data_IF_831659182414
#
_entry.id   IF_831659182414
#
_cell.length_a   1.000
_cell.length_b   1.000
_cell.length_c   1.000
_cell.angle_alpha   90.00
_cell.angle_beta   90.00
_cell.angle_gamma   90.00
#
_symmetry.space_group_name_H-M   'P 1'
#
loop_
_entity.id
_entity.type
_entity.pdbx_description
1 polymer ?
#
# COMPACT_ATOMS: atom_id res chain seq x y z
N UNK A 1 -17.61 11.54 -8.65
CA UNK A 1 -17.23 10.23 -8.56
C UNK A 1 -16.37 9.10 -9.51
N UNK A 2 -15.75 8.84 -8.70
CA UNK A 2 -14.39 7.96 -9.95
C UNK A 2 -15.17 6.61 -10.60
N UNK A 3 -15.16 6.88 -11.84
CA UNK A 3 -15.37 6.07 -12.72
C UNK A 3 -15.26 4.07 -12.48
N UNK A 4 -14.28 3.94 -11.60
CA UNK A 4 -14.20 2.65 -10.68
C UNK A 4 -15.20 2.71 -9.74
N UNK A 5 -15.42 3.36 -8.68
CA UNK A 5 -16.11 3.07 -7.91
C UNK A 5 -17.08 2.07 -7.89
N UNK A 6 -18.08 1.95 -8.40
CA UNK A 6 -18.81 0.99 -8.48
C UNK A 6 -18.22 -0.99 -8.63
N UNK A 7 -17.04 -0.86 -9.20
CA UNK A 7 -16.29 -2.06 -9.50
C UNK A 7 -15.45 -2.27 -8.13
N UNK A 8 -14.94 -1.13 -7.71
CA UNK A 8 -14.10 -1.39 -6.77
C UNK A 8 -14.65 -0.03 -5.51
N UNK A 9 -15.30 -0.29 -4.51
CA UNK A 9 -16.02 0.04 -4.14
C UNK A 9 -15.13 1.11 -2.94
N UNK A 10 -14.12 0.00 -2.52
CA UNK A 10 -13.22 0.24 -1.22
C UNK A 10 -11.74 0.51 -1.83
N UNK A 11 -11.13 1.30 -1.69
CA UNK A 11 -9.61 1.38 -1.38
C UNK A 11 -8.74 0.79 -0.20
N UNK A 12 -7.81 0.14 -0.26
CA UNK A 12 -7.36 -0.60 1.01
C UNK A 12 -5.70 -0.05 0.96
N UNK A 13 -5.25 0.57 2.08
CA UNK A 13 -3.49 0.85 2.59
C UNK A 13 -3.32 -0.14 3.73
N UNK A 14 -2.67 -0.78 3.99
CA UNK A 14 -1.58 -1.63 4.33
C UNK A 14 -0.47 -1.25 5.65
N UNK A 15 -0.57 -1.23 6.66
CA UNK A 15 0.56 0.07 7.32
C UNK A 15 1.14 -1.20 8.29
N UNK A 16 2.28 -0.93 8.88
CA UNK A 16 2.70 -1.89 9.87
C UNK A 16 2.16 -1.10 11.15
N UNK A 17 1.55 -2.07 12.64
CA UNK A 17 1.63 -1.00 14.05
C UNK A 17 2.22 0.23 14.19
N UNK A 18 3.25 0.25 14.17
CA UNK A 18 4.13 1.31 14.41
C UNK A 18 3.84 2.49 13.71
N UNK A 19 3.35 2.41 12.45
CA UNK A 19 3.12 3.70 11.62
C UNK A 19 1.50 4.25 12.10
N UNK A 20 0.85 3.67 13.05
CA UNK A 20 -0.33 3.55 13.85
C UNK A 20 -0.24 5.49 14.43
N UNK A 21 0.64 5.48 15.12
CA UNK A 21 1.19 6.76 15.78
C UNK A 21 1.06 8.17 14.79
N UNK A 22 1.73 8.11 13.58
CA UNK A 22 1.89 9.26 12.54
C UNK A 22 0.42 9.32 11.70
N UNK A 23 -0.29 8.13 11.57
CA UNK A 23 -1.60 8.21 10.82
C UNK A 23 -2.45 9.05 11.49
N UNK A 24 -2.82 8.30 12.88
CA UNK A 24 -3.76 8.69 13.38
C UNK A 24 -4.30 10.14 14.55
N UNK A 25 -2.44 10.04 14.62
CA UNK A 25 -2.11 11.76 14.94
C UNK A 25 -2.62 12.63 13.95
N UNK A 26 -2.40 12.66 13.15
CA UNK A 26 -2.19 13.65 11.67
C UNK A 26 -3.70 13.06 11.17
N UNK A 27 -4.43 12.09 11.34
CA UNK A 27 -5.78 11.94 10.85
C UNK A 27 -5.49 11.95 9.45
N UNK A 28 -4.41 10.93 8.72
CA UNK A 28 -3.72 11.17 7.39
C UNK A 28 -2.74 10.18 6.95
N UNK A 29 -3.09 10.17 5.49
CA UNK A 29 -2.12 8.85 4.77
C UNK A 29 -0.79 9.95 4.29
N UNK A 30 0.26 9.47 4.21
CA UNK A 30 0.88 10.99 3.61
C UNK A 30 1.92 10.05 2.92
N UNK A 31 2.20 10.57 1.65
CA UNK A 31 3.14 10.02 0.79
C UNK A 31 4.28 10.07 1.46
N UNK A 32 5.26 8.78 0.47
CA UNK A 32 6.80 8.69 0.99
C UNK A 32 7.79 10.35 1.23
N UNK A 33 7.39 10.92 -0.02
CA UNK A 33 8.13 12.56 0.21
C UNK A 33 7.62 13.13 1.40
N UNK A 34 6.30 13.07 1.91
CA UNK A 34 5.99 14.14 3.05
C UNK A 34 6.37 13.23 4.21
N UNK A 35 6.37 12.10 4.22
CA UNK A 35 7.38 11.10 5.06
C UNK A 35 8.57 12.07 5.67
N UNK A 36 9.26 11.54 4.59
CA UNK A 36 10.72 11.90 4.64
C UNK A 36 11.12 13.51 5.40
N UNK A 37 9.83 14.44 4.90
CA UNK A 37 9.88 15.75 5.19
C UNK A 37 10.29 15.62 6.85
N UNK A 38 9.38 14.97 7.50
CA UNK A 38 9.13 14.81 9.10
C UNK A 38 10.10 13.78 9.96
N UNK A 39 11.32 13.29 9.05
CA UNK A 39 11.92 12.22 9.60
C UNK A 39 11.73 10.72 9.42
N UNK A 40 10.23 10.69 9.29
CA UNK A 40 9.72 9.29 9.14
C UNK A 40 10.27 8.58 7.78
N UNK A 41 11.20 8.76 7.00
CA UNK A 41 11.52 8.34 6.03
C UNK A 41 11.25 6.28 6.55
N UNK A 42 10.30 5.79 5.47
CA UNK A 42 10.67 4.39 5.38
C UNK A 42 11.79 3.97 4.08
N UNK A 43 12.76 3.40 4.66
CA UNK A 43 14.30 2.56 3.93
C UNK A 43 13.91 1.92 2.82
N UNK A 44 12.78 0.93 2.72
CA UNK A 44 13.11 -0.33 1.69
C UNK A 44 12.44 0.21 0.70
N UNK A 45 11.38 0.97 0.38
CA UNK A 45 11.01 1.44 -0.90
C UNK A 45 11.16 2.39 -1.48
N UNK A 46 11.58 3.58 -1.25
CA UNK A 46 11.89 4.46 -1.34
C UNK A 46 12.66 5.21 -2.74
N UNK A 47 13.60 4.63 -2.40
CA UNK A 47 14.57 5.06 -3.51
C UNK A 47 14.08 4.06 -4.79
N UNK A 48 13.03 2.93 -5.37
CA UNK A 48 12.30 2.89 -6.51
C UNK A 48 11.35 3.77 -6.27
N UNK A 49 10.44 3.85 -5.24
CA UNK A 49 9.48 5.13 -5.39
C UNK A 49 9.68 6.54 -6.11
N UNK A 50 10.92 6.97 -5.57
CA UNK A 50 11.63 8.31 -6.18
C UNK A 50 12.40 8.01 -7.96
N UNK A 51 12.91 7.12 -7.95
CA UNK A 51 13.56 6.77 -9.42
C UNK A 51 11.96 6.64 -10.35
N UNK A 52 10.64 5.82 -10.20
CA UNK A 52 9.43 5.91 -10.41
C UNK A 52 8.82 6.59 -10.67
N UNK A 53 8.80 7.87 -9.85
CA UNK A 53 8.37 8.86 -9.79
C UNK A 53 6.70 8.69 -8.91
N UNK A 54 6.65 7.40 -8.02
CA UNK A 54 5.38 6.81 -6.64
C UNK A 54 5.79 8.36 -5.30
N UNK A 55 7.14 9.05 -5.14
CA UNK A 55 7.71 9.29 -3.48
C UNK A 55 6.20 10.10 -3.40
N UNK A 56 5.63 10.83 -3.69
CA UNK A 56 4.49 11.98 -4.24
C UNK A 56 3.26 11.22 -4.09
N UNK A 57 3.29 9.92 -3.81
CA UNK A 57 2.06 9.64 -4.15
C UNK A 57 1.72 8.40 -2.60
N UNK A 58 0.15 8.27 -2.05
CA UNK A 58 0.01 7.51 -1.42
C UNK A 58 -0.27 6.27 -2.09
N UNK A 59 -0.13 5.01 -1.84
CA UNK A 59 -0.65 3.70 -2.71
C UNK A 59 -1.65 2.86 -1.95
N UNK A 60 -3.35 2.38 -2.57
CA UNK A 60 -4.10 2.34 -2.32
C UNK A 60 -3.88 0.69 -3.10
N UNK A 61 -4.31 -0.25 -2.81
CA UNK A 61 -5.29 -1.73 -3.21
C UNK A 61 -6.21 -1.46 -3.59
N UNK A 62 -6.42 -2.00 -4.71
CA UNK A 62 -8.38 -1.80 -5.67
C UNK A 62 -7.97 -3.43 -5.80
N UNK A 63 -8.81 -3.91 -4.93
CA UNK A 63 -8.86 -5.84 -4.81
C UNK A 63 -10.18 -5.23 -5.34
N UNK A 64 -11.15 -6.21 -6.48
CA UNK A 64 -12.17 -6.86 -6.83
C UNK A 64 -13.18 -6.93 -5.60
N UNK A 65 -14.15 -6.27 -5.92
CA UNK A 65 -15.08 -6.39 -4.64
C UNK A 65 -15.55 -7.73 -3.58
N UNK A 66 -15.35 -9.17 -4.18
CA UNK A 66 -15.31 -10.24 -3.70
C UNK A 66 -13.97 -10.57 -2.65
N UNK A 67 -12.95 -9.58 -2.96
CA UNK A 67 -11.30 -9.85 -2.34
C UNK A 67 -11.70 -9.99 -0.75
N UNK A 68 -10.61 -10.80 -0.04
CA UNK A 68 -10.60 -10.76 0.94
C UNK A 68 -9.11 -10.26 1.57
N UNK A 69 -9.14 -9.79 2.86
CA UNK A 69 -7.69 -9.21 3.54
C UNK A 69 -6.76 -10.10 2.95
N UNK A 70 -6.55 -11.50 3.05
CA UNK A 70 -5.78 -12.48 2.52
C UNK A 70 -5.38 -12.04 1.24
N UNK A 71 -5.95 -11.55 -0.17
CA UNK A 71 -5.67 -11.34 -1.11
C UNK A 71 -4.36 -10.05 -1.37
N UNK A 72 -4.35 -9.31 -0.51
CA UNK A 72 -3.87 -7.75 -0.33
C UNK A 72 -1.93 -8.43 -0.47
N UNK A 73 -1.47 -7.73 -1.66
CA UNK A 73 -0.10 -8.72 -1.59
C UNK A 73 0.78 -8.58 -0.25
N UNK A 74 0.69 -7.32 0.42
CA UNK A 74 1.57 -7.32 1.88
C UNK A 74 1.10 -8.53 2.70
N UNK A 75 -0.50 -8.67 3.03
CA UNK A 75 -0.85 -9.50 4.18
C UNK A 75 -0.45 -10.61 3.51
N UNK A 76 -0.88 -11.43 2.38
CA UNK A 76 -0.51 -12.68 1.57
C UNK A 76 0.69 -12.82 1.71
N UNK A 77 1.88 -11.99 1.72
CA UNK A 77 3.16 -12.27 1.82
C UNK A 77 3.57 -12.71 3.18
N UNK A 78 3.18 -12.15 4.49
CA UNK A 78 2.97 -11.95 5.84
C UNK A 78 2.53 -13.44 6.00
N UNK A 79 1.38 -13.90 5.33
CA UNK A 79 0.78 -15.24 5.95
C UNK A 79 1.80 -16.77 5.19
N UNK A 80 2.52 -16.36 4.28
CA UNK A 80 3.61 -17.19 4.16
C UNK A 80 4.47 -17.92 4.96
N UNK A 81 4.84 -19.37 5.32
CA UNK A 81 5.27 -19.38 6.33
C UNK A 81 6.83 -18.91 6.75
N UNK A 82 6.77 -18.59 7.79
CA UNK A 82 7.93 -17.70 8.24
C UNK A 82 8.16 -18.19 9.07
N UNK A 83 9.62 -18.43 9.78
CA UNK A 83 10.28 -18.75 10.87
C UNK A 83 10.00 -17.98 12.04
N UNK A 84 9.62 -16.56 11.93
CA UNK A 84 8.85 -15.66 12.53
C UNK A 84 7.05 -15.59 12.76
N UNK A 85 6.78 -14.76 14.10
CA UNK A 85 5.60 -14.26 13.72
C UNK A 85 5.34 -13.34 12.79
N UNK A 86 4.67 -12.57 12.38
CA UNK A 86 4.76 -11.47 11.19
C UNK A 86 4.52 -10.28 12.22
N UNK A 87 4.96 -9.17 11.85
CA UNK A 87 4.65 -7.94 12.16
C UNK A 87 3.51 -7.86 11.88
N UNK A 88 2.70 -7.23 13.71
CA UNK A 88 1.19 -6.98 13.09
C UNK A 88 1.03 -5.86 12.37
N UNK A 89 0.06 -5.61 11.21
CA UNK A 89 -0.58 -4.56 10.34
C UNK A 89 -1.58 -4.41 11.00
N UNK A 90 -2.60 -3.44 10.23
CA UNK A 90 -3.45 -3.24 10.10
C UNK A 90 -3.67 -2.23 8.85
N UNK A 91 -5.42 -2.15 8.39
CA UNK A 91 -5.60 -1.77 6.76
C UNK A 91 -6.36 -0.81 7.11
N UNK A 92 -6.16 0.55 6.76
CA UNK A 92 -7.51 1.41 6.54
C UNK A 92 -8.11 0.89 5.25
N UNK A 93 -9.46 1.42 5.04
CA UNK A 93 -10.10 1.10 4.27
C UNK A 93 -10.85 2.23 3.87
N UNK A 94 -10.79 2.75 2.84
CA UNK A 94 -11.84 4.09 2.39
C UNK A 94 -12.69 3.51 1.08
N UNK A 95 -14.14 3.93 1.18
CA UNK A 95 -14.94 4.37 0.12
C UNK A 95 -14.18 5.16 -1.07
N UNK A 96 -14.27 4.77 -1.94
CA UNK A 96 -13.84 5.35 -3.47
C UNK A 96 -15.05 6.11 -4.08
N UNK A 97 -16.29 5.92 -3.68
CA UNK A 97 -16.99 6.80 -3.72
C UNK A 97 -16.73 8.07 -4.20
N UNK A 98 -16.44 8.89 -2.55
CA UNK A 98 -15.75 10.65 -2.11
C UNK A 98 -14.96 10.60 -3.14
N UNK A 99 -14.51 10.02 -3.62
CA UNK A 99 -13.60 10.24 -4.59
C UNK A 99 -13.78 10.82 -6.40
N UNK A 100 -13.18 11.61 -7.13
CA UNK A 100 -13.26 12.07 -8.29
C UNK A 100 -12.28 11.47 -9.25
N UNK A 101 -12.67 11.33 -10.29
CA UNK A 101 -11.67 10.73 -11.48
C UNK A 101 -10.49 11.63 -11.45
N UNK A 102 -10.70 13.32 -11.01
CA UNK A 102 -9.59 14.21 -11.31
C UNK A 102 -8.56 13.52 -10.14
N UNK A 103 -8.85 13.44 -9.34
CA UNK A 103 -7.78 13.28 -7.79
C UNK A 103 -7.56 11.89 -8.76
N UNK A 104 -8.14 11.01 -8.68
CA UNK A 104 -7.58 9.76 -8.98
C UNK A 104 -6.32 9.25 -10.30
N UNK A 105 -5.44 9.04 -9.83
CA UNK A 105 -4.63 8.34 -10.41
C UNK A 105 -4.65 6.34 -10.86
N UNK A 106 -4.84 5.92 -11.61
CA UNK A 106 -4.70 4.33 -11.27
C UNK A 106 -3.75 3.52 -12.51
N UNK A 107 -2.62 2.69 -11.33
CA UNK A 107 -1.66 1.89 -11.88
C UNK A 107 -2.32 0.74 -12.37
N UNK A 108 -2.22 -0.43 -13.27
CA UNK A 108 -2.63 -1.52 -13.47
C UNK A 108 -1.01 -2.63 -13.98
N UNK A 109 -0.25 -2.07 -13.26
CA UNK A 109 0.94 -3.17 -12.81
C UNK A 109 1.00 -2.97 -11.41
N UNK A 110 1.01 -4.01 -10.83
CA UNK A 110 1.90 -3.93 -8.97
C UNK A 110 3.51 -3.21 -9.21
N UNK A 111 3.76 -1.88 -8.57
CA UNK A 111 4.92 -1.66 -9.65
C UNK A 111 5.74 -2.36 -8.52
N UNK A 112 5.15 -3.20 -6.86
CA UNK A 112 6.57 -3.57 -6.19
C UNK A 112 6.70 -4.80 -6.73
N UNK A 113 6.21 -5.53 -7.68
CA UNK A 113 6.71 -6.70 -8.38
C UNK A 113 5.91 -6.96 -10.31
N UNK A 114 5.93 -5.89 -11.20
CA UNK A 114 5.65 -6.66 -11.65
C UNK A 114 6.84 -6.23 -12.91
N UNK A 115 7.30 -6.81 -14.05
CA UNK A 115 8.21 -6.19 -15.01
C UNK A 115 7.25 -6.08 -16.27
N UNK A 116 7.29 -5.26 -16.80
CA UNK A 116 6.77 -5.57 -18.47
C UNK A 116 7.45 -6.22 -18.97
N UNK A 117 6.86 -7.00 -19.91
CA UNK A 117 7.74 -7.49 -21.23
C UNK A 117 8.06 -6.78 -22.32
N UNK A 118 9.67 -7.33 -22.22
CA UNK A 118 10.01 -6.57 -23.65
C UNK A 118 10.94 -7.54 -24.12
N UNK A 119 10.75 -7.83 -25.57
CA UNK A 119 11.23 -8.64 -26.85
C UNK A 119 12.24 -8.17 -26.67
N UNK A 120 13.03 -9.30 -26.57
CA UNK A 120 14.91 -9.50 -26.55
C UNK A 120 15.94 -8.86 -25.31
N UNK A 121 14.91 -8.13 -24.24
CA UNK A 121 15.27 -7.53 -22.96
C UNK A 121 14.98 -8.18 -21.96
N UNK A 122 13.96 -8.59 -21.47
CA UNK A 122 13.25 -8.95 -20.45
C UNK A 122 12.08 -9.50 -20.57
N UNK A 123 11.87 -11.03 -19.99
CA UNK A 123 10.55 -12.03 -19.97
C UNK A 123 9.87 -11.79 -18.35
N UNK A 124 9.09 -11.34 -18.26
CA UNK A 124 8.19 -10.96 -16.85
C UNK A 124 8.38 -11.88 -15.91
N UNK A 125 8.53 -11.13 -14.56
CA UNK A 125 9.00 -11.76 -13.63
C UNK A 125 8.92 -10.81 -12.08
N UNK A 126 9.12 -11.16 -10.94
CA UNK A 126 8.86 -10.32 -9.79
C UNK A 126 10.17 -9.50 -9.39
N UNK A 127 10.41 -7.94 -9.29
CA UNK A 127 11.30 -7.54 -8.74
C UNK A 127 11.86 -8.07 -7.65
N UNK A 128 13.13 -8.96 -7.27
CA UNK A 128 13.85 -9.68 -6.44
C UNK A 128 14.33 -8.29 -5.31
N UNK A 129 14.37 -8.46 -4.14
CA UNK A 129 15.22 -7.83 -3.16
C UNK A 129 16.23 -7.59 -3.54
N UNK A 130 16.98 -6.70 -3.29
CA UNK A 130 18.11 -5.53 -3.97
C UNK A 130 18.36 -5.53 -5.14
N UNK A 131 16.85 -5.67 -5.89
CA UNK A 131 17.15 -5.01 -7.44
C UNK A 131 17.09 -3.33 -7.51
N UNK A 132 18.56 -2.90 -8.48
CA UNK A 132 18.91 -1.75 -8.15
C UNK A 132 17.48 -0.58 -8.49
N UNK A 133 17.17 0.36 -7.80
CA UNK A 133 16.32 1.20 -8.71
C UNK A 133 16.42 1.71 -9.76
N UNK A 134 17.19 2.17 -10.35
CA UNK A 134 18.02 2.35 -11.44
C UNK A 134 17.60 1.18 -12.87
N UNK A 135 17.79 0.28 -12.43
CA UNK A 135 17.78 -0.70 -13.08
C UNK A 135 15.77 -1.47 -13.47
N UNK A 136 14.94 -1.06 -12.65
CA UNK A 136 14.00 -1.15 -12.73
C UNK A 136 13.68 0.25 -13.94
N UNK A 137 14.60 1.54 -13.53
CA UNK A 137 13.31 2.47 -14.52
C UNK A 137 14.43 2.55 -15.72
N UNK A 138 15.14 1.76 -15.67
CA UNK A 138 16.12 1.19 -17.30
C UNK A 138 15.14 0.49 -17.76
N UNK A 139 14.60 -0.68 -17.34
CA UNK A 139 13.36 -1.81 -18.40
C UNK A 139 12.53 -1.06 -18.08
N UNK A 140 11.50 0.21 -17.71
CA UNK A 140 10.16 0.77 -17.97
C UNK A 140 10.60 2.02 -18.79
N UNK A 141 11.96 2.40 -18.89
CA UNK A 141 12.21 3.30 -19.91
C UNK A 141 12.44 2.47 -21.44
N UNK A 142 12.92 1.18 -21.73
CA UNK A 142 12.91 0.35 -22.34
C UNK A 142 11.64 -0.23 -23.10
N UNK A 143 10.96 -0.47 -22.21
CA UNK A 143 9.60 -1.05 -22.31
C UNK A 143 8.61 0.42 -23.35
N UNK A 144 9.00 1.47 -22.59
CA UNK A 144 8.25 3.03 -23.37
C UNK A 144 8.84 3.03 -24.55
N UNK A 145 10.11 2.73 -25.08
CA UNK A 145 11.01 2.62 -26.28
C UNK A 145 10.66 1.83 -27.01
N UNK A 146 10.13 0.76 -26.98
CA UNK A 146 9.49 -0.15 -27.97
C UNK A 146 7.93 0.01 -28.06
N UNK A 147 7.50 1.52 -27.96
CA UNK A 147 6.73 2.31 -28.36
C UNK A 147 4.88 1.07 -28.57
N UNK A 148 4.70 0.80 -26.85
CA UNK A 148 3.68 -0.55 -26.76
C UNK A 148 2.64 0.32 -27.25
N UNK A 149 1.27 -0.18 -28.19
CA UNK A 149 0.29 0.00 -27.71
C UNK A 149 -0.83 0.68 -26.84
N UNK A 150 -1.33 1.41 -26.55
CA UNK A 150 -2.27 1.79 -25.00
C UNK A 150 -2.79 0.54 -24.60
N UNK A 151 -3.05 -0.02 -25.28
CA UNK A 151 -3.70 -1.69 -25.06
C UNK A 151 -2.93 -2.28 -24.01
N UNK A 152 -1.77 -2.51 -24.86
CA UNK A 152 -0.14 -3.45 -24.58
C UNK A 152 0.25 -2.83 -22.71
N UNK A 153 0.47 -1.37 -23.20
CA UNK A 153 0.79 -0.52 -21.68
C UNK A 153 0.08 -0.56 -20.71
N UNK A 154 -1.43 -0.75 -20.92
CA UNK A 154 -2.59 -0.57 -20.21
C UNK A 154 -2.46 0.91 -19.68
N UNK A 155 -2.73 1.75 -20.00
CA UNK A 155 -2.76 3.43 -19.48
C UNK A 155 -2.01 3.85 -20.77
N UNK A 156 -1.35 5.46 -20.19
CA UNK A 156 -0.93 6.65 -20.54
C UNK A 156 0.56 6.46 -20.16
N UNK A 157 1.54 6.88 -20.85
CA UNK A 157 2.84 7.41 -20.36
C UNK A 157 2.68 8.76 -19.87
N UNK A 158 3.29 9.13 -19.18
CA UNK A 158 3.25 10.94 -18.03
C UNK A 158 3.86 10.51 -16.57
N UNK A 159 3.75 11.11 -16.05
CA UNK A 159 3.91 11.33 -14.36
C UNK A 159 3.06 10.39 -13.37
N UNK A 160 3.41 9.12 -13.09
CA UNK A 160 4.87 8.39 -12.72
C UNK A 160 5.19 7.92 -14.03
N UNK A 161 6.82 7.10 -13.84
CA UNK A 161 7.20 6.41 -15.18
C UNK A 161 7.02 5.29 -15.84
N UNK A 162 5.76 5.12 -15.40
CA UNK A 162 5.08 4.17 -15.46
C UNK A 162 3.59 4.52 -16.48
N UNK A 163 3.10 3.56 -17.30
CA UNK A 163 1.56 3.54 -17.70
C UNK A 163 0.36 3.65 -16.78
N UNK A 164 -0.29 4.62 -16.51
CA UNK A 164 -1.64 5.13 -15.74
C UNK A 164 -2.54 5.49 -16.65
N UNK A 165 -3.72 5.93 -15.65
CA UNK A 165 -4.95 5.78 -15.90
C UNK A 165 -5.02 7.33 -14.99
N UNK A 166 -5.19 8.42 -14.87
CA UNK A 166 -5.30 9.77 -14.39
C UNK A 166 -7.00 10.56 -14.96
N UNK A 167 -7.39 11.24 -14.30
CA UNK A 167 -8.33 12.36 -14.45
C UNK A 167 -9.26 11.69 -15.50
N UNK A 168 -9.49 12.61 -17.10
CA UNK A 168 -9.90 12.34 -17.82
C UNK A 168 -10.20 11.04 -18.41
N UNK A 169 -8.92 10.28 -18.33
CA UNK A 169 -7.99 9.43 -19.38
C UNK A 169 -8.79 7.92 -18.62
N UNK A 170 -9.11 8.26 -17.41
CA UNK A 170 -9.49 7.51 -16.38
C UNK A 170 -11.23 6.92 -16.39
N UNK A 171 -11.83 8.17 -16.90
CA UNK A 171 -13.32 7.50 -17.31
C UNK A 171 -13.49 7.21 -18.53
N UNK A 172 -12.86 7.90 -19.98
CA UNK A 172 -12.68 7.50 -21.12
C UNK A 172 -12.55 6.05 -21.50
N UNK A 173 -11.52 5.69 -20.48
CA UNK A 173 -10.50 4.26 -21.23
C UNK A 173 -10.46 3.51 -19.68
N UNK A 174 -11.37 3.79 -18.75
CA UNK A 174 -11.34 2.69 -17.64
C UNK A 174 -11.39 1.20 -18.12
N UNK A 175 -12.33 1.18 -19.08
CA UNK A 175 -11.88 -0.54 -20.09
C UNK A 175 -10.44 -1.15 -19.90
N UNK A 176 -9.58 -0.18 -19.91
CA UNK A 176 -8.58 -0.48 -20.88
C UNK A 176 -7.88 -1.13 -18.97
N UNK A 177 -8.53 -1.30 -18.42
CA UNK A 177 -8.06 -1.56 -16.59
C UNK A 177 -8.72 -2.85 -16.74
N UNK A 178 -10.07 -3.33 -17.01
CA UNK A 178 -10.39 -4.69 -17.46
C UNK A 178 -9.36 -5.85 -17.89
N UNK A 179 -9.83 -7.00 -16.91
CA UNK A 179 -8.87 -8.27 -17.15
C UNK A 179 -8.64 -8.84 -15.80
N UNK A 180 -7.61 -10.34 -16.10
CA UNK A 180 -7.38 -10.87 -15.07
C UNK A 180 -6.37 -10.38 -13.57
N UNK A 181 -5.76 -9.24 -13.85
CA UNK A 181 -4.62 -8.67 -13.30
C UNK A 181 -5.61 -8.35 -11.44
N UNK A 182 -5.39 -9.33 -10.47
CA UNK A 182 -5.09 -9.26 -9.06
C UNK A 182 -5.15 -8.16 -8.01
N UNK A 183 -4.29 -6.93 -8.66
CA UNK A 183 -3.70 -5.92 -7.86
C UNK A 183 -3.82 -4.74 -9.02
N UNK A 184 -4.84 -4.12 -8.64
CA UNK A 184 -4.76 -2.66 -9.45
C UNK A 184 -4.16 -1.50 -8.45
N UNK A 185 -3.29 -0.29 -8.15
CA UNK A 185 -3.26 0.63 -7.21
C UNK A 185 -3.93 1.88 -7.74
N UNK A 186 -4.41 2.24 -6.68
CA UNK A 186 -4.73 3.67 -6.67
C UNK A 186 -3.89 4.46 -6.23
N UNK A 187 -3.68 5.33 -6.55
CA UNK A 187 -2.43 6.41 -6.38
C UNK A 187 -2.95 8.12 -6.15
N UNK A 188 -2.75 8.48 -5.16
CA UNK A 188 -3.35 9.96 -4.55
C UNK A 188 -2.36 10.43 -4.41
N UNK A 189 -1.86 11.34 -5.15
CA UNK A 189 -1.34 12.69 -4.98
C UNK A 189 -0.95 13.39 -3.32
N UNK A 190 0.28 13.37 -2.86
CA UNK A 190 0.53 14.02 -1.39
C UNK A 190 -0.36 13.66 0.08
N UNK A 191 -1.14 14.18 0.33
CA UNK A 191 -1.98 14.14 1.89
C UNK A 191 -3.51 12.93 1.43
N UNK A 192 -3.59 12.45 2.10
CA UNK A 192 -4.99 11.86 1.77
C UNK A 192 -5.66 11.81 3.53
N UNK A 193 -6.40 12.71 3.51
CA UNK A 193 -7.06 12.88 5.31
C UNK A 193 -7.86 11.78 5.11
N UNK A 194 -7.88 11.22 6.50
CA UNK A 194 -9.02 9.99 6.83
C UNK A 194 -9.79 11.13 7.73
N UNK A 195 -10.97 11.13 7.22
CA UNK A 195 -12.28 11.43 7.88
C UNK A 195 -13.23 10.79 8.22
N UNK A 196 -14.54 10.76 8.61
CA UNK A 196 -15.42 9.87 9.26
C UNK A 196 -15.57 9.00 8.66
N UNK A 197 -15.13 8.26 7.06
CA UNK A 197 -15.84 7.45 6.11
C UNK A 197 -14.39 6.90 5.93
N UNK A 198 -13.44 6.51 6.96
CA UNK A 198 -12.28 5.38 7.10
C UNK A 198 -12.59 4.56 8.36
N UNK A 199 -11.77 3.58 7.39
CA UNK A 199 -12.06 2.22 8.71
C UNK A 199 -10.72 2.08 8.76
N UNK A 200 -10.27 1.64 10.18
CA UNK A 200 -8.87 0.63 10.52
C UNK A 200 -9.43 -0.42 10.54
N UNK A 201 -9.15 -1.65 9.50
CA UNK A 201 -9.39 -2.99 10.27
C UNK A 201 -7.85 -3.68 11.22
N UNK A 202 -8.16 -3.89 12.36
CA UNK A 202 -7.25 -4.43 13.10
C UNK A 202 -7.29 -6.42 12.84
N UNK A 203 -6.43 -6.59 13.35
CA UNK A 203 -6.26 -8.78 13.10
C UNK A 203 -6.26 -9.67 14.13
N UNK A 204 -6.40 -8.70 15.38
CA UNK A 204 -6.69 -8.96 16.84
C UNK A 204 -6.93 -8.14 18.04
N UNK A 205 -7.41 -9.00 18.74
CA UNK A 205 -8.11 -7.84 19.86
C UNK A 205 -6.49 -6.93 20.81
N UNK A 206 -5.68 -7.59 20.53
CA UNK A 206 -4.44 -7.08 21.15
C UNK A 206 -4.32 -5.72 20.47
N UNK A 207 -4.06 -6.11 19.39
CA UNK A 207 -3.57 -4.92 17.64
C UNK A 207 -4.73 -3.80 17.73
N UNK A 208 -5.77 -4.19 18.31
CA UNK A 208 -6.76 -3.06 18.48
C UNK A 208 -7.17 -2.07 19.47
N UNK A 209 -6.79 -3.02 20.87
CA UNK A 209 -6.19 -2.47 21.87
C UNK A 209 -4.87 -1.82 21.77
N UNK A 210 -3.92 -1.94 21.00
CA UNK A 210 -2.84 -1.40 20.52
C UNK A 210 -3.08 0.07 20.51
N UNK A 211 -3.91 -0.01 18.86
CA UNK A 211 -4.52 0.55 18.48
C UNK A 211 -5.01 2.12 19.10
N UNK A 212 -6.39 1.68 19.89
CA UNK A 212 -7.17 2.87 20.85
C UNK A 212 -6.22 3.56 21.57
N UNK A 213 -5.14 3.16 21.92
CA UNK A 213 -4.14 3.72 22.85
C UNK A 213 -3.66 5.40 22.27
N UNK A 214 -3.52 5.86 21.20
CA UNK A 214 -3.20 6.53 19.70
C UNK A 214 -3.98 7.94 20.26
N UNK A 215 -3.44 8.97 20.80
CA UNK A 215 -4.41 10.06 20.76
C UNK A 215 -4.37 10.57 19.80
N UNK A 216 -6.31 11.56 19.80
CA UNK A 216 -6.30 11.88 18.58
C UNK A 216 -7.26 11.45 17.44
N UNK A 217 -7.62 9.38 17.88
CA UNK A 217 -8.19 9.00 17.19
C UNK A 217 -9.47 9.63 16.20
N UNK A 218 -10.02 10.75 16.69
CA UNK A 218 -11.27 11.41 16.24
C UNK A 218 -11.87 11.23 14.90
N UNK A 219 -12.56 10.53 14.40
CA UNK A 219 -13.42 10.44 13.72
C UNK A 219 -12.86 8.83 12.80
N UNK A 220 -12.12 8.87 12.53
CA UNK A 220 -11.57 6.99 12.45
C UNK A 220 -12.42 5.95 13.13
N UNK A 221 -13.21 5.33 12.60
CA UNK A 221 -13.86 3.69 12.90
C UNK A 221 -12.75 2.97 13.14
N UNK A 222 -11.91 2.10 14.52
CA UNK A 222 -11.40 0.70 14.65
C UNK A 222 -12.32 -0.28 14.61
N UNK A 223 -12.46 -1.53 13.98
CA UNK A 223 -12.95 -2.63 13.85
C UNK A 223 -11.99 -3.62 14.00
N UNK A 224 -12.05 -5.15 14.58
CA UNK A 224 -11.84 -5.78 14.55
C UNK A 224 -11.85 -6.93 13.60
N UNK A 225 -11.00 -7.33 12.32
CA UNK A 225 -11.82 -8.21 11.58
C UNK A 225 -11.04 -9.26 11.39
N UNK A 226 -11.49 -10.90 11.41
CA UNK A 226 -10.73 -11.81 11.29
C UNK A 226 -10.32 -12.53 9.58
N UNK A 227 -9.14 -13.03 9.27
CA UNK A 227 -9.12 -13.87 8.43
C UNK A 227 -8.08 -15.26 8.42
N UNK A 228 -8.25 -15.97 7.44
CA UNK A 228 -8.01 -17.21 7.86
C UNK A 228 -6.14 -17.23 8.08
N UNK A 229 -5.15 -17.68 8.67
CA UNK A 229 -3.57 -17.75 9.06
C UNK A 229 -3.22 -16.57 9.89
N UNK A 230 -4.13 -15.27 10.09
CA UNK A 230 -3.61 -14.63 10.43
C UNK A 230 -3.79 -14.16 11.62
N UNK A 231 -5.39 -14.42 12.11
CA UNK A 231 -5.64 -14.28 13.66
C UNK A 231 -4.96 -15.14 14.14
N UNK A 232 -4.07 -14.19 15.46
CA UNK A 232 -3.19 -14.76 16.24
C UNK A 232 -3.46 -13.96 17.53
N UNK A 233 -4.71 -15.74 18.25
CA UNK A 233 -4.16 -15.97 19.29
C UNK A 233 -3.58 -17.86 19.72
N UNK A 234 -2.34 -17.14 20.48
CA UNK A 234 -2.05 -15.90 21.82
C UNK A 234 -1.20 -14.64 20.70
N UNK A 235 -0.70 -14.15 21.29
CA UNK A 235 -0.08 -12.63 20.67
C UNK A 235 1.18 -13.34 20.26
N UNK A 236 1.22 -12.83 18.81
CA UNK A 236 2.64 -13.75 18.19
C UNK A 236 4.12 -12.54 18.58
N UNK A 237 3.68 -11.78 19.64
CA UNK A 237 4.97 -10.52 19.61
C UNK A 237 5.57 -11.10 21.26
N UNK A 238 6.75 -10.97 21.29
CA UNK A 238 6.95 -11.53 22.66
C UNK A 238 6.38 -10.47 24.19
N UNK A 239 5.83 -10.05 25.03
CA UNK A 239 5.15 -9.89 26.12
C UNK A 239 6.42 -8.04 25.95
N UNK A 240 7.99 -7.80 25.87
CA UNK A 240 8.24 -7.14 26.15
C UNK A 240 8.18 -6.45 24.82
N UNK A 241 8.18 -6.49 23.90
CA UNK A 241 7.86 -6.56 22.41
C UNK A 241 6.42 -5.55 22.06
N UNK A 242 5.86 -6.18 22.66
CA UNK A 242 4.03 -5.86 22.56
C UNK A 242 3.92 -4.20 23.85
N UNK A 243 4.31 -4.53 24.98
CA UNK A 243 4.67 -3.32 25.95
C UNK A 243 5.67 -1.75 25.59
N UNK A 244 6.44 -2.25 24.66
CA UNK A 244 7.09 -1.39 23.75
C UNK A 244 6.52 -1.14 22.93
N UNK A 245 5.86 -1.73 22.06
CA UNK A 245 4.81 -0.91 20.97
C UNK A 245 3.58 -0.19 21.37
N UNK A 246 3.10 -0.63 22.69
CA UNK A 246 1.64 -0.18 23.14
C UNK A 246 2.33 1.33 23.86
N UNK A 247 3.63 1.61 24.47
CA UNK A 247 4.39 2.56 24.90
C UNK A 247 4.48 3.34 23.80
N UNK A 248 5.12 3.39 22.33
CA UNK A 248 5.44 3.99 21.69
C UNK A 248 4.15 4.51 20.80
N UNK A 249 3.24 3.80 20.81
CA UNK A 249 1.49 4.40 20.17
C UNK A 249 0.92 4.84 21.49
N UNK A 250 1.02 5.11 22.39
CA UNK A 250 0.52 6.18 23.62
C UNK A 250 1.44 7.71 23.89
N UNK A 251 2.40 7.40 22.39
CA UNK A 251 3.87 8.25 22.90
C UNK A 251 4.42 8.61 23.94
N UNK A 252 4.63 7.58 24.51
CA UNK A 252 5.53 7.33 25.83
C UNK A 252 6.64 6.70 25.73
N UNK A 253 6.86 6.01 24.68
CA UNK A 253 8.26 5.36 23.93
C UNK A 253 8.74 5.83 22.55
N UNK A 254 10.00 4.82 22.93
CA UNK A 254 10.74 5.15 21.43
C UNK A 254 10.34 4.28 20.16
N UNK A 255 9.85 3.92 19.65
CA UNK A 255 9.67 3.08 18.09
C UNK A 255 10.40 1.53 18.54
N UNK A 256 9.78 0.70 18.53
CA UNK A 256 9.90 -0.79 19.13
C UNK A 256 10.85 -0.71 17.74
N UNK A 257 12.27 -1.78 17.48
CA UNK A 257 13.02 -2.66 17.12
C UNK A 257 12.23 -3.54 16.47
N UNK A 258 11.27 -3.22 15.39
CA UNK A 258 10.64 -4.46 14.81
C UNK A 258 11.64 -4.04 13.67
N UNK A 259 12.23 -5.98 13.05
CA UNK A 259 12.97 -5.92 11.74
C UNK A 259 11.73 -6.48 11.06
N UNK A 260 10.90 -5.96 9.97
CA UNK A 260 10.28 -5.99 9.38
C UNK A 260 10.49 -7.22 8.22
N UNK A 261 12.04 -7.29 8.22
CA UNK A 261 12.76 -7.77 7.05
C UNK A 261 13.54 -9.13 7.99
N UNK A 262 13.54 -9.40 9.35
CA UNK A 262 14.20 -10.44 9.50
C UNK A 262 13.74 -11.58 9.29
N UNK A 263 14.26 -12.23 8.12
CA UNK A 263 14.74 -13.50 8.65
C UNK A 263 15.54 -14.07 9.30
N UNK A 264 15.77 -13.86 10.59
CA UNK A 264 15.81 -14.06 11.97
C UNK A 264 16.05 -15.86 11.79
N UNK A 265 17.24 -16.72 11.37
CA UNK A 265 17.78 -17.86 11.21
C UNK A 265 16.86 -18.88 12.22
#
# INVERSE_FOLDING_TARGET
MASFSDEFPFAFHVFPLTAARGILSTRALLSKAALGGRGEARRTTRDVDRVLGFADFVHFYLPSGSARFEDLPILGAQLAPAKRPPVPHAVVVIDTARFDDAECTVCNWNIAVSRPGVPGECKGGNWTRGTRPERIAEVWDAFRASRPSVKRARGFWGEPRVPILSGEKLAEHWRLMRGKRRSRELLLRGRVDLGAAATIHAFSDADRRSLMHVEGIGGVRIERSEFDGYTQAPDPLDPDVRAALDAHLAGDGPMPALDFDARRS
#
